data_IF_263045900032
#
_entry.id   IF_263045900032
#
_cell.length_a   1.000
_cell.length_b   1.000
_cell.length_c   1.000
_cell.angle_alpha   90.00
_cell.angle_beta   90.00
_cell.angle_gamma   90.00
#
_symmetry.space_group_name_H-M   'P 1'
#
loop_
_entity.id
_entity.type
_entity.pdbx_description
1 polymer ?
#
# COMPACT_ATOMS: atom_id res chain seq x y z
N UNK A 1 31.99 19.63 -71.50
CA UNK A 1 32.03 19.39 -69.79
C UNK A 1 32.97 18.51 -69.45
N UNK A 2 34.68 18.22 -70.01
CA UNK A 2 34.73 16.96 -69.73
C UNK A 2 35.20 15.92 -68.47
N UNK A 3 34.53 15.76 -68.27
CA UNK A 3 34.83 14.68 -66.93
C UNK A 3 36.06 14.16 -66.97
N UNK A 4 37.12 14.59 -66.20
CA UNK A 4 38.59 14.09 -66.07
C UNK A 4 38.23 13.04 -65.39
N UNK A 5 38.69 11.65 -66.14
CA UNK A 5 38.76 10.28 -65.21
C UNK A 5 39.56 10.86 -64.12
N UNK A 6 39.44 10.47 -62.86
CA UNK A 6 40.33 10.09 -61.70
C UNK A 6 40.54 8.85 -62.23
N UNK A 7 42.50 9.03 -62.20
CA UNK A 7 42.78 7.40 -61.63
C UNK A 7 42.19 6.96 -60.28
N UNK A 8 42.09 5.40 -60.86
CA UNK A 8 41.22 4.38 -60.16
C UNK A 8 42.19 4.10 -58.70
N UNK A 9 43.51 4.75 -58.50
CA UNK A 9 43.87 4.94 -57.34
C UNK A 9 43.78 5.94 -56.15
N UNK A 10 43.26 6.80 -56.71
CA UNK A 10 42.77 8.31 -56.21
C UNK A 10 41.50 8.09 -55.63
N UNK A 11 40.24 7.48 -56.49
CA UNK A 11 39.43 7.35 -56.07
C UNK A 11 39.14 6.15 -54.62
N UNK A 12 39.91 5.05 -54.90
CA UNK A 12 40.44 4.22 -53.60
C UNK A 12 40.58 4.73 -52.40
N UNK A 13 41.48 5.94 -52.54
CA UNK A 13 42.42 6.35 -51.17
C UNK A 13 40.92 7.33 -50.59
N UNK A 14 40.10 8.14 -51.31
CA UNK A 14 39.40 8.58 -51.11
C UNK A 14 38.17 8.05 -50.25
N UNK A 15 37.98 6.99 -50.89
CA UNK A 15 36.60 5.73 -49.94
C UNK A 15 37.03 5.24 -48.86
N UNK A 16 38.85 4.60 -49.02
CA UNK A 16 39.09 4.37 -47.29
C UNK A 16 39.28 5.46 -46.83
N UNK A 17 39.95 6.87 -46.96
CA UNK A 17 40.09 8.04 -46.01
C UNK A 17 38.75 8.19 -45.12
N UNK A 18 37.94 8.82 -46.42
CA UNK A 18 35.76 9.20 -46.62
C UNK A 18 35.27 8.38 -45.52
N UNK A 19 35.26 6.99 -45.70
CA UNK A 19 34.79 5.86 -45.28
C UNK A 19 35.07 5.53 -43.94
N UNK A 20 36.54 6.16 -43.53
CA UNK A 20 37.15 5.96 -42.19
C UNK A 20 36.90 7.11 -41.56
N UNK A 21 36.73 8.40 -41.72
CA UNK A 21 36.22 9.56 -41.33
C UNK A 21 34.67 9.59 -40.79
N UNK A 22 34.03 9.18 -41.42
CA UNK A 22 32.53 8.97 -41.33
C UNK A 22 32.60 7.77 -40.52
N UNK A 23 32.82 6.49 -40.37
CA UNK A 23 33.45 5.09 -39.55
C UNK A 23 33.29 5.92 -38.04
N UNK A 24 34.60 7.11 -37.78
CA UNK A 24 34.82 7.97 -36.85
C UNK A 24 33.49 8.44 -35.98
N UNK A 25 33.70 9.02 -37.05
CA UNK A 25 32.42 10.10 -36.59
C UNK A 25 30.75 9.37 -36.26
N UNK A 26 30.63 8.07 -36.56
CA UNK A 26 29.67 7.28 -36.17
C UNK A 26 29.82 6.84 -34.62
N UNK A 27 30.80 6.50 -34.73
CA UNK A 27 31.30 5.12 -33.61
C UNK A 27 31.49 6.28 -32.35
N UNK A 28 32.02 8.02 -32.12
CA UNK A 28 32.50 8.37 -31.31
C UNK A 28 31.31 9.57 -31.05
N UNK A 29 30.35 10.06 -32.06
CA UNK A 29 29.51 11.07 -32.11
C UNK A 29 28.06 10.68 -30.93
N UNK A 30 27.77 9.92 -32.28
CA UNK A 30 26.54 8.78 -32.20
C UNK A 30 26.01 8.60 -30.83
N UNK A 31 27.22 7.92 -29.89
CA UNK A 31 26.71 6.48 -29.04
C UNK A 31 26.98 8.40 -27.79
N UNK A 32 27.72 8.98 -27.93
CA UNK A 32 27.87 10.17 -26.93
C UNK A 32 26.47 11.34 -27.31
N UNK A 33 25.78 11.54 -28.35
CA UNK A 33 24.63 11.92 -28.61
C UNK A 33 23.63 11.21 -27.77
N UNK A 34 23.56 10.05 -27.62
CA UNK A 34 22.52 9.37 -27.35
C UNK A 34 22.51 9.18 -25.90
N UNK A 35 23.86 8.64 -25.23
CA UNK A 35 24.10 9.27 -23.71
C UNK A 35 23.62 10.82 -23.27
N UNK A 36 23.86 11.72 -24.03
CA UNK A 36 23.80 13.09 -23.51
C UNK A 36 22.26 13.07 -23.26
N UNK A 37 21.41 12.81 -25.17
CA UNK A 37 20.02 13.06 -24.63
C UNK A 37 19.01 11.76 -23.10
N UNK A 38 19.69 10.52 -22.85
CA UNK A 38 19.18 10.02 -22.30
C UNK A 38 19.20 10.40 -20.67
N UNK A 39 20.61 11.17 -19.98
CA UNK A 39 21.12 11.79 -19.28
C UNK A 39 19.73 13.04 -18.83
N UNK A 40 19.39 13.75 -19.95
CA UNK A 40 18.63 15.32 -19.83
C UNK A 40 17.29 14.20 -20.24
N UNK A 41 16.59 13.16 -20.20
CA UNK A 41 15.54 12.55 -19.49
C UNK A 41 15.56 12.27 -18.82
N UNK A 42 16.56 11.39 -18.09
CA UNK A 42 16.89 11.01 -16.66
C UNK A 42 16.20 12.50 -15.36
N UNK A 43 17.12 13.34 -16.02
CA UNK A 43 17.05 14.94 -15.18
C UNK A 43 15.86 15.37 -15.09
N UNK A 44 15.16 15.63 -16.10
CA UNK A 44 13.47 16.03 -16.51
C UNK A 44 12.48 15.23 -15.70
N UNK A 45 12.66 14.08 -15.40
CA UNK A 45 12.03 12.62 -14.56
C UNK A 45 12.49 12.81 -13.52
N UNK A 46 13.59 13.49 -12.67
CA UNK A 46 13.87 13.68 -11.47
C UNK A 46 13.00 14.78 -10.91
N UNK A 47 13.17 16.11 -12.17
CA UNK A 47 12.84 17.11 -11.76
C UNK A 47 11.45 17.36 -11.54
N UNK A 48 10.85 16.43 -12.31
CA UNK A 48 9.15 16.15 -12.18
C UNK A 48 8.69 15.71 -10.59
N UNK A 49 9.62 14.59 -10.48
CA UNK A 49 9.86 13.80 -8.71
C UNK A 49 9.68 14.45 -7.83
N UNK A 50 10.80 15.69 -8.00
CA UNK A 50 11.05 16.70 -6.60
C UNK A 50 9.58 17.79 -6.90
N UNK A 51 9.35 17.92 -7.95
CA UNK A 51 7.95 18.72 -7.76
C UNK A 51 6.55 18.06 -7.21
N UNK A 52 6.44 16.87 -7.77
CA UNK A 52 5.50 16.40 -7.17
C UNK A 52 5.51 16.51 -5.61
N UNK A 53 7.27 15.68 -5.41
CA UNK A 53 7.09 15.63 -4.25
C UNK A 53 7.09 17.29 -3.13
N UNK A 54 7.27 18.07 -3.78
CA UNK A 54 7.24 19.44 -3.42
C UNK A 54 5.85 19.87 -3.38
N UNK A 55 5.20 19.40 -4.12
CA UNK A 55 3.51 19.63 -3.75
C UNK A 55 2.89 18.79 -2.69
N UNK A 56 3.14 17.63 -2.34
CA UNK A 56 2.30 16.64 -2.13
C UNK A 56 3.11 16.22 -0.32
N UNK A 57 3.94 17.26 -0.35
CA UNK A 57 4.76 17.43 0.83
C UNK A 57 4.42 18.19 1.87
N UNK A 58 3.81 19.26 1.58
CA UNK A 58 2.77 20.10 2.79
C UNK A 58 1.43 18.99 2.68
N UNK A 59 0.79 18.60 2.06
CA UNK A 59 -0.61 18.18 2.17
C UNK A 59 -0.12 16.95 3.36
N UNK A 60 0.96 16.24 2.56
CA UNK A 60 1.28 15.18 3.60
C UNK A 60 1.37 15.23 5.04
N UNK A 61 2.52 16.64 5.49
CA UNK A 61 2.12 17.01 6.82
C UNK A 61 1.10 17.65 7.45
N UNK A 62 0.13 18.19 6.49
CA UNK A 62 -1.06 18.78 7.37
C UNK A 62 -2.08 17.62 7.56
N UNK A 63 -1.92 16.34 6.47
CA UNK A 63 -2.59 15.09 6.91
C UNK A 63 -2.43 14.27 8.03
N UNK A 64 -0.84 14.17 8.31
CA UNK A 64 -0.05 13.42 9.59
C UNK A 64 -0.24 14.30 10.48
N UNK A 65 -0.18 15.77 10.96
CA UNK A 65 -0.97 16.32 12.03
C UNK A 65 -1.84 16.37 12.36
N UNK A 66 -3.36 16.21 11.44
CA UNK A 66 -4.54 16.16 11.19
C UNK A 66 -5.09 14.75 11.76
N UNK A 67 -4.38 13.35 11.33
CA UNK A 67 -4.00 11.91 11.90
C UNK A 67 -3.24 11.91 13.06
N UNK A 68 -2.36 12.78 13.35
CA UNK A 68 -2.18 12.47 15.23
C UNK A 68 -3.23 12.73 16.01
N UNK A 69 -3.92 11.14 16.24
CA UNK A 69 -5.05 10.84 17.18
C UNK A 69 -4.63 12.03 18.07
N UNK A 70 -4.97 13.35 18.72
CA UNK A 70 -5.51 13.52 19.92
C UNK A 70 -5.99 12.77 20.35
N UNK A 71 -6.14 11.61 21.49
CA UNK A 71 -6.99 11.05 22.08
C UNK A 71 -7.74 12.19 22.83
N UNK A 72 -9.13 11.87 22.54
CA UNK A 72 -9.82 12.77 22.80
C UNK A 72 -9.98 12.93 24.81
N UNK A 73 -9.79 14.14 25.11
CA UNK A 73 -9.17 13.76 26.63
C UNK A 73 -10.89 13.43 27.19
N UNK A 74 -11.87 13.59 26.45
CA UNK A 74 -13.42 13.07 27.42
C UNK A 74 -13.74 11.54 26.85
N UNK A 75 -12.71 10.57 25.99
CA UNK A 75 -13.58 9.46 25.61
C UNK A 75 -11.98 8.09 26.63
N UNK A 76 -12.96 7.21 27.66
CA UNK A 76 -12.22 6.85 28.72
C UNK A 76 -11.16 5.28 27.52
N UNK A 77 -10.43 5.39 27.43
CA UNK A 77 -10.33 4.28 26.61
C UNK A 77 -10.08 2.99 27.92
N UNK A 78 -10.32 1.92 27.40
CA UNK A 78 -11.00 1.08 28.34
C UNK A 78 -9.57 0.43 28.74
N UNK A 79 -9.03 -0.06 29.97
CA UNK A 79 -7.53 -0.16 30.22
C UNK A 79 -7.26 -1.18 29.67
N UNK A 80 -6.13 -1.53 29.14
CA UNK A 80 -5.93 -2.70 28.00
C UNK A 80 -5.85 -3.79 28.99
N UNK A 81 -7.05 -4.60 29.14
CA UNK A 81 -6.69 -6.38 29.98
C UNK A 81 -6.68 -7.44 29.13
N UNK A 82 -5.98 -8.26 28.88
CA UNK A 82 -5.84 -9.67 28.43
C UNK A 82 -7.40 -10.30 29.00
N UNK A 83 -7.46 -11.27 27.84
CA UNK A 83 -8.42 -12.31 27.91
C UNK A 83 -8.58 -13.08 28.84
N UNK A 84 -8.80 -13.77 30.10
CA UNK A 84 -8.38 -15.01 30.54
C UNK A 84 -9.02 -16.28 29.99
N UNK A 85 -8.29 -17.27 29.84
CA UNK A 85 -8.42 -18.59 28.96
C UNK A 85 -9.97 -19.05 29.34
N UNK A 86 -10.55 -18.91 30.71
CA UNK A 86 -11.88 -19.29 30.80
C UNK A 86 -12.82 -18.74 29.89
N UNK A 87 -12.48 -17.31 29.68
CA UNK A 87 -13.61 -16.27 28.65
C UNK A 87 -13.02 -16.50 27.15
N UNK A 88 -12.17 -17.19 26.82
CA UNK A 88 -12.15 -17.25 25.06
C UNK A 88 -13.30 -17.69 24.85
N UNK A 89 -14.07 -18.97 25.20
CA UNK A 89 -15.03 -19.54 25.27
C UNK A 89 -16.02 -18.65 24.71
N UNK A 90 -16.30 -17.54 25.43
CA UNK A 90 -17.64 -16.75 25.44
C UNK A 90 -16.90 -15.35 24.34
N UNK A 91 -16.08 -15.20 23.86
CA UNK A 91 -15.81 -14.23 23.37
C UNK A 91 -16.41 -13.98 21.80
N UNK A 92 -16.37 -14.98 21.33
CA UNK A 92 -17.28 -15.11 20.17
C UNK A 92 -18.92 -15.09 20.49
N UNK A 93 -19.46 -15.17 21.20
CA UNK A 93 -21.12 -14.83 22.11
C UNK A 93 -21.04 -12.94 21.82
N UNK A 94 -19.82 -12.96 22.57
CA UNK A 94 -19.18 -10.99 22.73
C UNK A 94 -19.22 -9.83 21.17
N UNK A 95 -18.62 -10.69 20.63
CA UNK A 95 -18.40 -10.52 18.97
C UNK A 95 -20.14 -10.51 18.19
N UNK A 96 -20.80 -11.70 18.33
CA UNK A 96 -22.26 -11.88 18.27
C UNK A 96 -22.95 -10.69 18.01
N UNK A 97 -23.18 -10.40 19.69
CA UNK A 97 -23.71 -9.27 19.78
C UNK A 97 -23.48 -8.01 19.80
N UNK A 98 -22.55 -7.62 19.56
CA UNK A 98 -22.12 -6.57 19.31
C UNK A 98 -22.47 -6.12 17.62
N UNK A 99 -22.39 -6.87 17.00
CA UNK A 99 -22.85 -7.52 15.30
C UNK A 99 -24.17 -6.97 14.96
N UNK A 100 -25.38 -8.46 16.36
CA UNK A 100 -26.40 -8.11 16.06
C UNK A 100 -27.04 -6.79 16.41
N UNK A 101 -26.14 -5.99 17.58
CA UNK A 101 -26.74 -4.90 18.01
C UNK A 101 -26.73 -3.47 17.17
N UNK A 102 -25.40 -3.51 15.74
CA UNK A 102 -25.80 -2.90 14.90
C UNK A 102 -26.38 -3.17 13.74
N UNK A 103 -27.03 -4.05 13.56
CA UNK A 103 -28.15 -4.79 12.37
C UNK A 103 -27.50 -5.27 11.35
N UNK A 104 -26.03 -5.93 11.66
CA UNK A 104 -25.12 -6.50 11.15
C UNK A 104 -25.98 -8.20 10.85
N UNK A 105 -26.02 -8.45 10.07
CA UNK A 105 -26.02 -10.32 9.95
C UNK A 105 -25.10 -10.79 10.05
N UNK A 106 -24.01 -11.84 11.36
CA UNK A 106 -23.60 -12.93 11.04
C UNK A 106 -23.64 -13.86 10.25
N UNK A 107 -22.25 -14.11 8.96
CA UNK A 107 -22.65 -15.06 8.45
C UNK A 107 -22.06 -16.02 8.75
N UNK A 108 -20.13 -15.59 9.21
CA UNK A 108 -19.28 -16.71 9.54
C UNK A 108 -18.62 -15.97 10.96
N UNK A 109 -18.29 -16.78 11.55
CA UNK A 109 -17.02 -16.57 13.35
C UNK A 109 -15.72 -17.46 12.64
N UNK A 110 -15.15 -17.04 12.82
CA UNK A 110 -13.98 -18.56 12.89
C UNK A 110 -12.64 -17.62 13.96
N UNK A 111 -12.38 -18.40 14.63
CA UNK A 111 -11.31 -18.48 15.40
C UNK A 111 -10.14 -19.29 15.45
N UNK A 112 -9.13 -18.22 15.18
CA UNK A 112 -7.61 -19.10 14.79
C UNK A 112 -6.96 -18.60 15.79
N UNK A 113 -6.38 -20.11 16.38
CA UNK A 113 -5.75 -19.89 18.18
C UNK A 113 -4.32 -20.64 17.52
N UNK A 114 -3.64 -20.14 16.17
CA UNK A 114 -2.43 -20.48 15.99
C UNK A 114 -1.28 -19.32 16.82
N UNK A 115 -1.69 -18.11 16.97
CA UNK A 115 -1.28 -17.43 17.54
C UNK A 115 -1.22 -17.14 19.40
N UNK A 116 -1.20 -18.09 19.15
CA UNK A 116 -1.47 -19.29 20.76
C UNK A 116 -0.09 -19.88 21.14
N UNK A 117 -0.85 -20.80 19.81
CA UNK A 117 0.32 -21.71 19.92
C UNK A 117 1.78 -21.37 19.42
N UNK A 118 2.18 -20.35 19.05
CA UNK A 118 3.16 -19.40 18.58
C UNK A 118 4.12 -18.47 19.61
N UNK A 119 3.32 -18.62 20.46
CA UNK A 119 3.48 -17.81 21.98
C UNK A 119 3.28 -16.40 22.16
N UNK A 120 2.68 -16.04 20.67
CA UNK A 120 2.58 -14.40 21.16
C UNK A 120 1.54 -13.92 22.07
N UNK A 121 0.51 -14.63 22.12
CA UNK A 121 -0.44 -14.61 23.17
C UNK A 121 -1.67 -13.59 22.73
N UNK A 122 -1.53 -13.95 21.24
CA UNK A 122 -2.59 -13.24 20.66
C UNK A 122 -3.92 -14.37 19.89
N UNK A 123 -5.10 -14.14 20.17
CA UNK A 123 -6.25 -14.29 19.32
C UNK A 123 -6.72 -14.17 18.13
N UNK A 124 -6.62 -14.55 17.11
CA UNK A 124 -7.33 -14.14 15.77
C UNK A 124 -8.75 -14.69 15.44
N UNK A 125 -9.90 -13.43 15.17
CA UNK A 125 -11.00 -13.82 14.80
C UNK A 125 -11.13 -13.32 13.55
N UNK A 126 -11.35 -13.97 12.86
CA UNK A 126 -12.20 -13.67 11.68
C UNK A 126 -13.66 -13.46 11.55
N UNK A 127 -14.07 -12.73 11.03
CA UNK A 127 -15.85 -12.32 11.21
C UNK A 127 -16.55 -12.01 9.89
N UNK A 128 -17.04 -12.84 9.40
CA UNK A 128 -17.99 -12.20 7.89
C UNK A 128 -19.01 -12.22 8.37
N UNK A 129 -20.30 -10.55 7.80
CA UNK A 129 -20.87 -10.04 8.14
C UNK A 129 -21.63 -9.50 7.43
N UNK A 130 -22.98 -9.16 6.74
CA UNK A 130 -23.87 -8.41 5.93
C UNK A 130 -24.62 -7.62 6.59
N UNK A 131 -25.01 -6.15 6.15
CA UNK A 131 -25.45 -5.22 6.65
C UNK A 131 -25.14 -4.22 6.01
N UNK A 132 -25.47 -2.75 6.52
CA UNK A 132 -26.26 -1.26 6.16
C UNK A 132 -23.87 -0.99 6.42
N UNK A 133 -23.64 -0.21 5.29
CA UNK A 133 -22.47 0.15 5.65
C UNK A 133 -22.32 1.61 6.72
N UNK A 134 -23.50 2.70 6.97
CA UNK A 134 -24.09 3.42 7.59
C UNK A 134 -23.19 2.91 9.45
N UNK A 135 -23.76 1.80 9.79
CA UNK A 135 -24.14 1.01 10.66
C UNK A 135 -22.39 0.76 11.21
N UNK A 136 -21.59 0.56 9.90
CA UNK A 136 -20.21 0.04 10.65
C UNK A 136 -19.26 0.64 11.42
N UNK A 137 -19.29 2.62 11.67
CA UNK A 137 -18.31 3.30 12.14
C UNK A 137 -19.18 2.85 13.62
N UNK A 138 -20.77 3.03 14.30
CA UNK A 138 -20.64 2.82 14.99
C UNK A 138 -20.61 1.07 16.01
N UNK A 139 -20.64 0.27 14.99
CA UNK A 139 -19.79 -1.61 15.58
C UNK A 139 -18.15 -0.92 15.98
N UNK A 140 -17.74 -0.35 14.92
CA UNK A 140 -16.05 -0.30 15.08
C UNK A 140 -15.91 0.10 16.57
N UNK A 141 -16.57 1.23 17.13
CA UNK A 141 -16.47 1.63 17.85
C UNK A 141 -16.92 1.26 19.28
N UNK A 142 -17.76 0.21 18.89
CA UNK A 142 -18.19 -0.59 19.78
C UNK A 142 -16.96 -1.66 20.13
N UNK A 143 -16.58 -2.65 19.30
CA UNK A 143 -15.45 -3.02 18.91
C UNK A 143 -14.30 -2.52 20.07
N UNK A 144 -13.77 -1.02 19.74
CA UNK A 144 -12.70 -0.31 20.85
C UNK A 144 -13.22 -0.37 22.32
N UNK A 145 -14.22 -0.23 22.55
CA UNK A 145 -14.69 -0.32 24.07
C UNK A 145 -14.45 -1.42 24.13
N UNK A 146 -13.84 -3.12 24.32
CA UNK A 146 -13.48 -3.98 24.03
C UNK A 146 -11.85 -3.50 24.73
N UNK A 147 -11.83 -4.43 26.39
CA UNK A 147 -10.30 -4.13 27.12
C UNK A 147 -9.53 -5.03 26.59
N UNK A 148 -9.82 -6.11 25.90
CA UNK A 148 -8.81 -7.05 25.44
C UNK A 148 -8.81 -7.13 23.72
N UNK A 149 -9.63 -6.29 23.41
CA UNK A 149 -9.42 -5.87 21.97
C UNK A 149 -7.69 -5.33 21.59
N UNK A 150 -6.35 -5.67 20.82
CA UNK A 150 -5.37 -4.89 20.41
C UNK A 150 -5.32 -4.19 19.07
N UNK A 151 -5.92 -4.63 18.27
CA UNK A 151 -6.65 -3.89 17.06
C UNK A 151 -6.96 -4.93 16.02
N UNK A 152 -7.36 -3.94 15.11
CA UNK A 152 -8.42 -4.38 14.06
C UNK A 152 -7.05 -4.62 12.64
N UNK A 153 -6.68 -5.98 12.64
CA UNK A 153 -6.01 -6.34 11.18
C UNK A 153 -6.04 -5.95 9.99
N UNK A 154 -7.56 -6.26 9.66
CA UNK A 154 -8.24 -6.16 8.55
C UNK A 154 -9.46 -5.88 8.36
N UNK A 155 -9.92 -5.09 7.78
CA UNK A 155 -11.46 -4.59 7.16
C UNK A 155 -11.49 -4.60 5.46
N UNK A 156 -12.34 -6.04 5.20
CA UNK A 156 -12.53 -5.81 3.52
C UNK A 156 -14.21 -6.04 3.62
N UNK A 157 -14.53 -5.05 2.53
CA UNK A 157 -15.53 -4.32 2.36
C UNK A 157 -16.08 -4.66 0.63
N UNK A 158 -16.77 -5.55 0.35
CA UNK A 158 -17.45 -6.00 -0.81
C UNK A 158 -18.91 -5.68 -1.18
N UNK A 159 -19.12 -5.18 -2.37
CA UNK A 159 -20.29 -4.52 -2.60
C UNK A 159 -21.04 -5.95 -2.95
N UNK A 160 -22.38 -5.97 -2.45
CA UNK A 160 -23.24 -7.19 -3.46
C UNK A 160 -24.62 -6.50 -3.53
N UNK A 161 -25.57 -6.61 -4.17
CA UNK A 161 -26.66 -5.91 -4.50
C UNK A 161 -27.38 -4.94 -3.86
N UNK A 162 -27.69 -5.43 -2.68
CA UNK A 162 -28.43 -4.34 -1.92
C UNK A 162 -27.93 -4.10 -0.77
N UNK A 163 -26.54 -4.61 -0.14
CA UNK A 163 -26.06 -4.99 0.85
C UNK A 163 -24.56 -4.95 0.35
N UNK A 164 -23.39 -4.04 2.28
CA UNK A 164 -22.37 -4.75 2.19
C UNK A 164 -21.84 -5.78 3.09
N UNK A 165 -21.08 -6.76 2.37
CA UNK A 165 -20.64 -8.15 3.18
C UNK A 165 -19.07 -7.21 3.86
N UNK A 166 -19.06 -7.47 4.97
CA UNK A 166 -17.58 -6.94 5.59
C UNK A 166 -17.19 -8.23 6.10
N UNK A 167 -16.13 -8.24 5.76
CA UNK A 167 -15.17 -9.22 6.45
C UNK A 167 -13.78 -8.55 7.16
N UNK A 168 -13.54 -8.95 8.43
CA UNK A 168 -12.98 -8.11 9.64
C UNK A 168 -12.10 -9.06 10.24
N UNK A 169 -10.71 -9.19 10.64
CA UNK A 169 -10.12 -9.55 11.18
C UNK A 169 -9.55 -8.85 12.74
N UNK A 170 -9.61 -9.36 13.80
CA UNK A 170 -9.82 -8.75 14.90
C UNK A 170 -8.69 -9.55 15.46
N UNK A 171 -7.71 -8.57 16.38
CA UNK A 171 -6.85 -9.47 17.31
C UNK A 171 -7.06 -9.20 18.78
N UNK A 172 -6.82 -10.19 19.37
CA UNK A 172 -7.02 -10.10 20.76
C UNK A 172 -6.36 -10.51 21.37
N UNK A 173 -5.88 -9.86 22.74
CA UNK A 173 -4.62 -10.22 23.47
C UNK A 173 -4.83 -11.15 24.65
N UNK A 174 -4.55 -12.33 24.71
CA UNK A 174 -5.25 -13.40 25.55
C UNK A 174 -4.11 -13.55 26.59
N UNK A 175 -4.22 -14.15 28.10
CA UNK A 175 -3.08 -14.41 28.70
C UNK A 175 -2.33 -15.55 28.25
N UNK A 176 -1.60 -15.92 28.55
CA UNK A 176 -0.31 -16.93 28.40
C UNK A 176 -0.99 -18.37 29.12
#
# INVERSE_FOLDING_TARGET
MAISKLPTKNILFIILFGGGILLFVLLSIFPNYIAYSNIENEINALRQQIEEQKILSPIFTDLSEKTKFRNPENLPFPKKEKLSKNETGNISAIIQNIIRQNDFKLDSILTDAGGLMDGSGMLEISVEMTGDFTNLRNMILQFGTLPYLEHIETIRIENTNEKQKVLMKLCIAQEP
#
